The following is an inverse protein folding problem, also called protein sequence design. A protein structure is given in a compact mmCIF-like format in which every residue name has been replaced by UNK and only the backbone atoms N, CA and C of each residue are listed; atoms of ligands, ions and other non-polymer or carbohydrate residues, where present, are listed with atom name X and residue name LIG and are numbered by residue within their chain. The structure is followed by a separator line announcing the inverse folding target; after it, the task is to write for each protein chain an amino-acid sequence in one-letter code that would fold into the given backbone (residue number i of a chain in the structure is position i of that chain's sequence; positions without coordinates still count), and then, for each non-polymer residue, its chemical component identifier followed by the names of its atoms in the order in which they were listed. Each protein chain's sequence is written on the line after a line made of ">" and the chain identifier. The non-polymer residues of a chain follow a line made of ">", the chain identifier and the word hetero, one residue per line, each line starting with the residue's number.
data_IF_946728190961
#
_entry.id   IF_946728190961
#
_cell.length_a   1.000
_cell.length_b   1.000
_cell.length_c   1.000
_cell.angle_alpha   90.00
_cell.angle_beta   90.00
_cell.angle_gamma   90.00
#
_symmetry.space_group_name_H-M   'P 1'
#
loop_
_entity.id
_entity.type
_entity.pdbx_description
1 polymer ?
#
# COMPACT_ATOMS: atom_id res chain seq x y z
N UNK A 1 23.61 18.21 4.35
CA UNK A 1 22.55 18.59 3.91
C UNK A 1 21.31 18.09 3.21
N UNK A 2 21.40 17.01 2.59
CA UNK A 2 20.32 16.39 1.76
C UNK A 2 19.81 15.36 2.65
N UNK A 3 19.52 15.17 3.83
CA UNK A 3 19.15 14.27 5.11
C UNK A 3 18.20 15.31 5.49
N UNK A 4 18.51 16.71 6.06
CA UNK A 4 17.60 17.63 6.45
C UNK A 4 16.82 17.57 5.18
N UNK A 5 16.45 17.66 4.28
CA UNK A 5 15.85 18.39 3.07
C UNK A 5 14.72 17.63 2.89
N UNK A 6 15.10 16.24 3.04
CA UNK A 6 13.89 14.80 2.62
C UNK A 6 13.28 15.10 4.27
N UNK A 7 13.85 15.29 5.34
CA UNK A 7 12.60 15.07 6.37
C UNK A 7 11.68 16.11 6.55
N UNK A 8 12.42 17.80 6.14
CA UNK A 8 11.91 18.85 5.99
C UNK A 8 10.44 18.51 5.02
N UNK A 9 11.26 18.00 3.57
CA UNK A 9 9.83 17.59 2.88
C UNK A 9 8.55 16.38 3.69
N UNK A 10 9.32 15.59 4.10
CA UNK A 10 8.45 14.55 4.97
C UNK A 10 7.77 15.77 5.87
N UNK A 11 8.15 16.15 7.09
CA UNK A 11 7.54 17.28 7.63
C UNK A 11 6.26 18.18 7.06
N UNK A 12 6.55 18.69 5.92
CA UNK A 12 6.25 19.60 5.18
C UNK A 12 5.00 18.69 4.39
N UNK A 13 5.16 17.45 4.18
CA UNK A 13 3.87 16.75 3.41
C UNK A 13 2.93 16.52 4.76
N UNK A 14 3.38 16.52 5.98
CA UNK A 14 2.36 16.23 7.02
C UNK A 14 1.61 17.66 7.49
N UNK A 15 2.03 18.62 7.28
CA UNK A 15 1.49 20.16 7.39
C UNK A 15 0.61 20.72 6.37
N UNK A 16 1.09 20.16 5.28
CA UNK A 16 0.40 20.27 3.75
C UNK A 16 -1.16 19.67 3.88
N UNK A 17 -2.25 20.32 4.60
CA UNK A 17 -3.35 19.27 4.52
C UNK A 17 -3.65 18.94 3.03
N UNK A 18 -3.26 18.07 2.44
CA UNK A 18 -3.68 17.18 1.45
C UNK A 18 -4.78 17.31 1.27
N UNK A 19 -5.37 18.09 0.47
CA UNK A 19 -7.13 18.07 -0.10
C UNK A 19 -6.92 17.95 -1.24
N UNK A 20 -7.03 16.43 -1.00
CA UNK A 20 -7.37 15.46 -1.96
C UNK A 20 -8.73 16.34 -2.65
N UNK A 21 -8.56 17.17 -3.69
CA UNK A 21 -9.58 17.66 -4.14
C UNK A 21 -10.14 15.79 -4.46
N UNK A 22 -11.65 15.88 -4.71
CA UNK A 22 -12.12 15.37 -5.11
C UNK A 22 -12.90 14.03 -4.23
N UNK A 23 -12.65 13.80 -2.76
CA UNK A 23 -13.65 13.34 -1.80
C UNK A 23 -14.63 14.15 -1.09
N UNK A 24 -15.94 13.63 -1.58
CA UNK A 24 -17.00 13.68 -1.24
C UNK A 24 -17.52 13.49 0.25
N UNK A 25 -16.99 14.30 1.22
CA UNK A 25 -17.24 13.84 2.85
C UNK A 25 -18.25 13.12 2.96
N UNK A 26 -19.82 13.33 2.24
CA UNK A 26 -20.81 12.70 2.17
C UNK A 26 -20.57 11.41 1.71
N UNK A 27 -19.81 11.35 0.96
CA UNK A 27 -19.52 9.86 -0.12
C UNK A 27 -18.78 8.86 1.22
N UNK A 28 -17.94 9.44 1.75
CA UNK A 28 -17.03 8.63 2.64
C UNK A 28 -17.93 8.23 3.82
N UNK A 29 -18.80 9.20 3.90
CA UNK A 29 -19.07 8.67 5.55
C UNK A 29 -20.24 7.90 5.14
N UNK A 30 -20.89 7.56 3.77
CA UNK A 30 -21.56 6.78 3.28
C UNK A 30 -20.75 5.43 3.13
N UNK A 31 -19.86 5.16 2.63
CA UNK A 31 -18.92 4.23 2.39
C UNK A 31 -18.36 3.33 3.98
N UNK A 32 -18.16 4.74 4.29
CA UNK A 32 -17.87 3.87 6.36
C UNK A 32 -19.12 2.96 7.23
N UNK A 33 -20.63 3.94 7.25
CA UNK A 33 -21.56 3.41 7.46
C UNK A 33 -22.16 1.94 6.95
N UNK A 34 -21.50 1.81 5.61
CA UNK A 34 -21.93 0.71 4.58
C UNK A 34 -21.00 -0.58 4.79
N UNK A 35 -19.72 0.00 5.13
CA UNK A 35 -18.72 -0.92 5.79
C UNK A 35 -18.80 -1.44 7.11
N UNK A 36 -19.55 -0.78 7.65
CA UNK A 36 -19.82 -0.74 9.33
C UNK A 36 -20.87 -1.47 9.05
N UNK A 37 -22.01 -1.56 8.69
CA UNK A 37 -23.27 -2.21 8.12
C UNK A 37 -22.76 -3.86 8.00
N UNK A 38 -22.07 -3.98 6.79
CA UNK A 38 -21.29 -5.21 6.50
C UNK A 38 -20.32 -6.05 7.01
N UNK A 39 -19.55 -5.58 8.35
CA UNK A 39 -18.97 -6.16 9.31
C UNK A 39 -19.80 -6.51 10.70
N UNK A 40 -21.14 -5.83 10.37
CA UNK A 40 -21.86 -5.90 11.82
C UNK A 40 -22.54 -7.32 11.62
N UNK A 41 -22.99 -7.54 10.14
CA UNK A 41 -23.60 -8.47 9.74
C UNK A 41 -22.57 -10.03 9.84
N UNK A 42 -21.46 -9.91 9.28
CA UNK A 42 -20.38 -11.05 9.23
C UNK A 42 -19.92 -10.96 10.57
N UNK A 43 -19.98 -10.33 11.61
CA UNK A 43 -20.28 -10.78 12.83
C UNK A 43 -21.27 -11.69 13.71
N UNK A 44 -22.14 -11.44 13.40
CA UNK A 44 -23.69 -12.66 13.63
C UNK A 44 -23.06 -13.78 13.61
N UNK A 45 -22.32 -14.20 12.48
CA UNK A 45 -22.19 -15.73 12.11
C UNK A 45 -20.91 -16.29 12.11
N UNK A 46 -19.63 -15.00 11.88
CA UNK A 46 -18.05 -15.68 12.46
C UNK A 46 -17.34 -13.97 13.05
N UNK A 47 -16.12 -14.46 13.55
CA UNK A 47 -15.30 -13.29 14.04
C UNK A 47 -14.97 -12.62 12.32
N UNK A 48 -14.81 -11.10 12.55
CA UNK A 48 -14.13 -10.43 11.33
C UNK A 48 -12.47 -10.92 11.18
N UNK A 49 -12.09 -10.58 10.27
CA UNK A 49 -10.68 -10.46 10.44
C UNK A 49 -9.64 -9.98 9.45
N UNK A 50 -8.99 -8.87 9.83
CA UNK A 50 -8.19 -8.11 9.36
C UNK A 50 -6.65 -8.33 9.18
N UNK A 51 -6.30 -8.10 7.99
CA UNK A 51 -4.77 -8.38 7.35
C UNK A 51 -4.50 -6.93 7.58
N UNK A 52 -3.42 -7.28 8.55
CA UNK A 52 -2.81 -5.85 9.11
C UNK A 52 -1.38 -5.90 8.09
N UNK A 53 -0.86 -5.17 7.44
CA UNK A 53 0.43 -5.23 6.54
C UNK A 53 1.47 -4.32 6.47
N UNK A 54 2.45 -4.19 7.07
CA UNK A 54 3.16 -3.31 8.08
C UNK A 54 4.55 -3.15 6.15
N UNK A 55 4.79 -1.90 6.71
CA UNK A 55 5.72 -1.04 5.36
C UNK A 55 7.28 -2.31 5.49
N UNK A 56 8.32 -1.77 5.09
CA UNK A 56 9.83 -2.29 5.11
C UNK A 56 10.43 -2.44 3.67
N UNK A 57 10.16 -1.84 3.11
CA UNK A 57 11.11 -1.84 1.39
C UNK A 57 10.40 -3.31 1.34
N UNK A 58 11.54 -3.30 0.61
CA UNK A 58 12.03 -4.87 -0.38
C UNK A 58 11.71 -6.07 0.55
N UNK A 59 11.61 -6.24 2.11
CA UNK A 59 11.27 -7.45 2.81
C UNK A 59 9.52 -7.37 2.73
N UNK A 60 8.78 -6.03 2.85
CA UNK A 60 7.47 -6.11 2.65
C UNK A 60 6.94 -7.25 1.56
N UNK A 61 7.48 -7.51 0.83
CA UNK A 61 7.53 -8.55 0.04
C UNK A 61 6.95 -10.15 0.48
N UNK A 62 7.34 -10.32 1.36
CA UNK A 62 6.75 -11.74 2.58
C UNK A 62 6.15 -11.59 2.51
N UNK A 63 4.98 -10.36 2.50
CA UNK A 63 4.02 -9.83 3.00
C UNK A 63 2.81 -11.40 1.73
N UNK A 64 3.12 -11.34 0.59
CA UNK A 64 2.62 -12.41 -0.27
C UNK A 64 2.66 -13.75 0.13
N UNK A 65 3.46 -14.47 0.85
CA UNK A 65 3.78 -15.72 1.22
C UNK A 65 2.79 -15.82 2.58
N UNK A 66 2.23 -14.86 3.15
CA UNK A 66 1.40 -14.39 4.24
C UNK A 66 0.40 -14.93 3.83
N UNK A 67 -0.08 -14.05 2.80
CA UNK A 67 -1.66 -13.91 2.00
C UNK A 67 -1.56 -15.62 1.88
N UNK A 68 -0.76 -16.23 1.31
CA UNK A 68 -0.68 -17.68 0.50
C UNK A 68 -1.11 -18.48 1.30
N UNK A 69 -0.38 -18.34 2.81
CA UNK A 69 -0.67 -19.16 3.93
C UNK A 69 -2.22 -19.26 4.55
N UNK A 70 -2.40 -17.78 5.11
CA UNK A 70 -3.68 -17.13 5.25
C UNK A 70 -4.99 -18.09 4.52
N UNK A 71 -4.50 -17.36 2.93
CA UNK A 71 -5.68 -18.59 1.82
C UNK A 71 -5.62 -20.20 1.97
N UNK A 72 -4.22 -20.61 2.55
CA UNK A 72 -4.05 -22.22 2.25
C UNK A 72 -5.11 -22.44 3.57
N UNK A 73 -5.19 -21.86 4.39
CA UNK A 73 -6.15 -22.42 6.13
C UNK A 73 -6.91 -22.34 5.77
N UNK A 74 -7.95 -21.70 4.59
CA UNK A 74 -9.57 -20.85 4.45
C UNK A 74 -9.82 -19.97 5.52
N UNK A 75 -8.84 -19.14 5.88
CA UNK A 75 -9.55 -17.81 6.36
C UNK A 75 -10.02 -16.61 5.82
N UNK A 76 -10.56 -16.34 6.25
CA UNK A 76 -11.82 -15.34 4.92
C UNK A 76 -11.09 -14.23 5.63
N UNK A 77 -10.43 -13.17 4.83
CA UNK A 77 -10.15 -11.72 4.95
C UNK A 77 -11.13 -10.84 4.46
N UNK A 78 -11.43 -10.10 5.62
CA UNK A 78 -12.77 -9.15 5.57
C UNK A 78 -12.11 -7.97 5.17
N UNK A 79 -11.05 -7.74 5.88
CA UNK A 79 -10.40 -6.17 5.87
C UNK A 79 -9.15 -6.30 5.52
N UNK A 80 -8.32 -5.01 4.71
CA UNK A 80 -7.03 -5.29 4.38
C UNK A 80 -6.50 -3.56 4.76
N UNK A 81 -5.51 -3.97 5.86
CA UNK A 81 -4.52 -2.61 6.01
C UNK A 81 -3.32 -2.64 6.08
N UNK A 82 -2.63 -1.52 5.34
CA UNK A 82 -1.56 -1.70 5.00
C UNK A 82 -0.28 -0.27 4.60
N UNK A 83 0.62 -0.46 4.87
CA UNK A 83 1.33 0.66 4.98
C UNK A 83 2.83 0.59 3.75
N UNK A 84 3.20 1.43 3.38
CA UNK A 84 4.30 1.46 2.17
C UNK A 84 4.03 0.22 1.44
N UNK A 85 4.92 -0.66 1.48
CA UNK A 85 4.70 -2.27 0.82
C UNK A 85 3.65 -2.58 0.90
N UNK A 86 3.45 -2.94 2.16
CA UNK A 86 2.04 -3.53 2.82
C UNK A 86 1.22 -2.82 2.24
N UNK A 87 0.52 -1.55 1.84
CA UNK A 87 0.09 -0.83 1.32
C UNK A 87 -0.42 -1.21 -0.35
N UNK A 88 0.92 -1.86 -1.06
CA UNK A 88 1.01 -2.00 -2.32
C UNK A 88 0.30 -3.34 -2.36
N UNK A 89 0.86 -4.45 -1.30
CA UNK A 89 0.80 -5.61 -1.93
C UNK A 89 -0.64 -5.89 -1.04
N UNK A 90 -1.38 -5.23 -0.14
CA UNK A 90 -2.33 -5.03 0.28
C UNK A 90 -3.45 -4.61 -0.45
N UNK A 91 -2.79 -3.60 -1.24
CA UNK A 91 -3.80 -2.92 -2.14
C UNK A 91 -4.33 -4.02 -3.37
N UNK A 92 -3.25 -4.62 -4.27
CA UNK A 92 -3.46 -5.84 -4.92
C UNK A 92 -4.12 -6.78 -4.28
N UNK A 93 -4.01 -6.86 -3.47
CA UNK A 93 -4.80 -8.18 -2.71
C UNK A 93 -6.25 -7.51 -2.90
N UNK A 94 -6.68 -6.49 -2.10
CA UNK A 94 -7.73 -6.03 -2.52
C UNK A 94 -8.85 -5.86 -3.46
N UNK A 95 -7.90 -5.69 -4.79
CA UNK A 95 -8.29 -5.65 -6.08
C UNK A 95 -8.27 -6.99 -7.06
N UNK A 96 -8.80 -8.25 -5.81
CA UNK A 96 -8.53 -9.24 -6.57
C UNK A 96 -7.19 -10.45 -7.29
N UNK A 97 -6.15 -9.73 -6.99
CA UNK A 97 -4.94 -10.09 -7.67
C UNK A 97 -4.56 -11.59 -6.39
N UNK A 98 -4.75 -12.91 -7.59
CA UNK A 98 -4.21 -14.10 -6.84
C UNK A 98 -2.74 -13.55 -6.41
N UNK A 99 -2.56 -14.58 -5.72
CA UNK A 99 -0.90 -14.79 -4.83
C UNK A 99 0.35 -15.32 -5.92
N UNK A 100 -0.17 -15.82 -6.70
CA UNK A 100 0.72 -16.27 -8.39
C UNK A 100 0.77 -14.77 -8.73
N UNK A 101 -0.01 -14.34 -9.15
CA UNK A 101 -0.09 -12.83 -10.11
C UNK A 101 0.55 -11.70 -9.33
N UNK A 102 0.15 -11.88 -7.88
CA UNK A 102 1.44 -10.98 -6.82
C UNK A 102 2.67 -11.02 -7.10
N UNK A 103 3.01 -12.59 -6.94
CA UNK A 103 3.93 -13.09 -7.31
C UNK A 103 4.97 -12.59 -8.40
N UNK A 104 4.61 -12.79 -9.51
CA UNK A 104 4.57 -12.90 -10.81
C UNK A 104 5.10 -11.03 -11.17
N UNK A 105 3.87 -10.65 -10.58
CA UNK A 105 3.97 -9.00 -11.15
C UNK A 105 5.32 -8.49 -10.19
N UNK A 106 5.34 -8.68 -8.90
CA UNK A 106 6.48 -8.15 -8.16
C UNK A 106 8.11 -9.11 -8.95
N UNK A 107 7.89 -10.19 -9.40
CA UNK A 107 9.19 -10.53 -10.04
C UNK A 107 9.56 -9.59 -11.29
N UNK A 108 8.40 -9.00 -11.83
CA UNK A 108 8.78 -8.50 -13.21
C UNK A 108 9.31 -6.90 -12.81
N UNK A 109 9.35 -6.47 -11.91
CA UNK A 109 9.96 -4.98 -10.93
C UNK A 109 11.41 -5.47 -11.12
N UNK A 110 11.89 -4.00 -11.91
CA UNK A 110 12.96 -3.62 -11.05
C UNK A 110 13.51 -2.90 -10.10
N UNK A 111 13.38 -3.77 -9.07
CA UNK A 111 13.69 -2.77 -7.59
C UNK A 111 14.49 -2.10 -7.51
N UNK A 112 15.68 -2.42 -7.95
CA UNK A 112 16.95 -1.49 -8.64
C UNK A 112 16.54 0.31 -8.85
N UNK A 113 15.87 -0.02 -10.04
CA UNK A 113 15.29 1.38 -10.65
C UNK A 113 14.39 2.30 -9.49
N UNK A 114 13.17 1.19 -8.89
CA UNK A 114 12.43 1.68 -7.98
C UNK A 114 12.85 2.63 -6.77
N UNK A 115 13.73 1.76 -5.90
CA UNK A 115 14.75 2.16 -4.87
C UNK A 115 15.96 3.10 -5.30
N UNK A 116 16.20 3.61 -6.49
CA UNK A 116 17.80 4.15 -6.23
C UNK A 116 16.82 5.45 -7.29
N UNK A 117 17.58 6.31 -6.94
CA UNK A 117 17.07 7.63 -7.52
C UNK A 117 18.07 8.37 -8.72
N UNK A 118 18.61 7.02 -9.06
CA UNK A 118 19.64 7.06 -10.57
C UNK A 118 18.21 7.48 -12.14
N UNK A 119 18.45 8.74 -12.11
CA UNK A 119 17.92 9.65 -13.29
C UNK A 119 18.88 8.91 -14.41
N UNK A 120 18.50 8.46 -15.58
CA UNK A 120 19.68 8.03 -17.15
C UNK A 120 20.20 9.43 -16.79
N UNK A 121 21.46 9.60 -17.24
CA UNK A 121 22.09 10.47 -17.58
C UNK A 121 21.35 11.38 -18.89
N UNK A 122 20.89 11.02 -19.53
CA UNK A 122 19.91 11.14 -20.84
C UNK A 122 19.01 12.09 -20.69
N UNK A 123 18.58 11.89 -19.05
CA UNK A 123 17.04 12.67 -18.62
C UNK A 123 17.42 14.22 -18.18
N UNK A 124 19.03 13.81 -17.32
CA UNK A 124 19.36 14.67 -16.67
C UNK A 124 20.13 16.41 -17.36
N UNK A 125 19.27 17.48 -17.42
CA UNK A 125 20.09 18.64 -17.28
C UNK A 125 21.00 18.74 -17.62
N UNK A 126 22.00 19.38 -18.24
CA UNK A 126 23.27 19.64 -18.39
C UNK A 126 23.65 20.44 -16.85
N UNK A 127 23.01 21.31 -16.81
CA UNK A 127 23.14 21.97 -15.59
C UNK A 127 23.32 21.16 -14.36
N UNK A 128 22.84 20.15 -13.97
CA UNK A 128 22.85 18.85 -12.57
C UNK A 128 23.77 18.55 -12.90
N UNK A 129 25.04 18.43 -13.58
CA UNK A 129 26.01 17.50 -14.13
C UNK A 129 27.43 18.21 -13.14
N UNK A 130 27.08 19.53 -12.74
CA UNK A 130 28.56 19.67 -12.05
C UNK A 130 28.55 19.81 -10.30
#
# INVERSE_FOLDING_TARGET
>A
MKRILVIMIMLSCMTAGIHARGVDPKADSVAVVQMRERMAQIRQHRPTVALVLSGGGAKGLAHIGVIRYVESLGIPVDMVLGTSMGGLIGGLYALGYDVDQMEALVKSIDWNWVFTDRVSRKYVSYSDTK
#
